data_IF_575168475604
#
_entry.id   IF_575168475604
#
_cell.length_a   1.000
_cell.length_b   1.000
_cell.length_c   1.000
_cell.angle_alpha   90.00
_cell.angle_beta   90.00
_cell.angle_gamma   90.00
#
_symmetry.space_group_name_H-M   'P 1'
#
loop_
_entity.id
_entity.type
_entity.pdbx_description
1 polymer ?
#
# COMPACT_ATOMS: atom_id res chain seq x y z
N UNK A 1 0.57 7.94 -28.14
CA UNK A 1 -0.02 7.78 -27.17
C UNK A 1 0.58 7.37 -25.94
N UNK A 2 0.37 7.91 -24.81
CA UNK A 2 1.82 8.08 -23.71
C UNK A 2 1.63 6.78 -23.29
N UNK A 3 2.56 6.17 -23.00
CA UNK A 3 2.62 4.67 -22.23
C UNK A 3 2.66 4.84 -20.89
N UNK A 4 1.67 4.57 -20.25
CA UNK A 4 1.32 4.61 -18.91
C UNK A 4 2.37 4.21 -17.85
N UNK A 5 2.71 4.43 -16.66
CA UNK A 5 4.10 3.76 -16.10
C UNK A 5 3.72 2.28 -15.52
N UNK A 6 4.58 1.65 -15.68
CA UNK A 6 5.60 0.48 -15.08
C UNK A 6 4.35 0.57 -13.50
N UNK A 7 4.18 -0.28 -13.42
CA UNK A 7 3.79 -1.37 -12.29
C UNK A 7 3.45 -0.26 -10.95
N UNK A 8 1.95 0.40 -10.87
CA UNK A 8 1.77 1.22 -9.72
C UNK A 8 2.02 0.39 -8.59
N UNK A 9 2.61 1.50 -7.37
CA UNK A 9 2.27 0.62 -6.07
C UNK A 9 1.11 -0.54 -5.82
N UNK A 10 0.24 -0.42 -6.63
CA UNK A 10 -1.04 -1.05 -6.36
C UNK A 10 -0.76 -2.58 -6.42
N UNK A 11 0.10 -3.37 -7.25
CA UNK A 11 0.17 -4.02 -7.65
C UNK A 11 1.37 -5.03 -6.82
N UNK A 12 1.90 -4.50 -6.16
CA UNK A 12 3.26 -5.10 -5.31
C UNK A 12 2.30 -5.82 -3.47
N UNK A 13 1.06 -4.95 -3.42
CA UNK A 13 0.54 -5.12 -2.09
C UNK A 13 -0.54 -4.98 -2.20
N UNK A 14 -1.50 -5.43 -3.18
CA UNK A 14 -2.81 -5.36 -3.10
C UNK A 14 -3.60 -5.54 -2.11
N UNK A 15 -3.50 -6.63 -1.19
CA UNK A 15 -4.16 -7.18 0.00
C UNK A 15 -4.08 -6.00 0.86
N UNK A 16 -2.80 -5.83 1.33
CA UNK A 16 -2.34 -4.78 2.63
C UNK A 16 -2.91 -3.66 2.25
N UNK A 17 -2.57 -3.21 0.93
CA UNK A 17 -3.19 -1.74 0.37
C UNK A 17 -4.74 -1.74 0.68
N UNK A 18 -5.69 -2.53 0.14
CA UNK A 18 -6.95 -2.54 0.50
C UNK A 18 -7.34 -2.38 2.24
N UNK A 19 -6.77 -3.72 3.01
CA UNK A 19 -6.83 -3.07 4.49
C UNK A 19 -6.69 -2.20 5.12
N UNK A 20 -5.27 -1.71 4.60
CA UNK A 20 -4.80 -0.13 5.02
C UNK A 20 -5.74 1.24 4.67
N UNK A 21 -6.47 1.21 3.16
CA UNK A 21 -7.26 2.21 2.93
C UNK A 21 -8.82 1.74 3.42
N UNK A 22 -9.03 0.74 3.42
CA UNK A 22 -10.53 0.22 4.14
C UNK A 22 -10.24 0.62 6.02
N UNK A 23 -9.31 0.51 6.46
CA UNK A 23 -9.14 1.29 7.60
C UNK A 23 -8.93 2.45 7.90
N UNK A 24 -7.84 3.14 7.06
CA UNK A 24 -7.78 4.83 6.88
C UNK A 24 -9.33 5.69 6.68
N UNK A 25 -10.25 4.92 5.85
CA UNK A 25 -11.41 5.30 5.32
C UNK A 25 -12.51 5.01 7.12
N UNK A 26 -12.45 3.98 7.49
CA UNK A 26 -13.35 3.75 8.55
C UNK A 26 -12.88 4.15 10.11
N UNK A 27 -11.37 4.28 9.93
CA UNK A 27 -10.59 4.75 11.40
C UNK A 27 -9.85 6.07 11.55
N UNK A 28 -9.44 6.31 10.31
CA UNK A 28 -8.54 7.19 10.51
C UNK A 28 -7.37 7.15 10.01
N UNK A 29 -6.04 7.54 9.37
CA UNK A 29 -4.62 7.08 9.14
C UNK A 29 -4.38 7.36 10.20
N UNK A 30 -4.31 7.78 11.39
CA UNK A 30 -3.47 7.94 12.63
C UNK A 30 -4.41 6.53 13.26
N UNK A 31 -5.18 6.10 13.01
CA UNK A 31 -5.42 4.64 13.76
C UNK A 31 -4.57 3.11 12.96
N UNK A 32 -4.44 3.28 11.99
CA UNK A 32 -4.39 2.21 11.15
C UNK A 32 -2.71 2.25 10.67
N UNK A 33 -2.19 2.27 11.99
CA UNK A 33 -0.80 2.20 11.81
C UNK A 33 0.24 1.09 11.51
N UNK A 34 -0.82 -0.18 11.94
CA UNK A 34 -0.68 -1.48 11.82
C UNK A 34 -0.32 -2.00 10.03
N UNK A 35 -1.82 -1.28 9.94
CA UNK A 35 -2.36 -1.59 8.21
C UNK A 35 -1.19 -0.90 7.55
N UNK A 36 -0.13 0.43 7.74
CA UNK A 36 0.54 1.05 7.02
C UNK A 36 1.39 -0.01 6.75
N UNK A 37 1.96 -0.41 8.21
CA UNK A 37 3.81 -1.28 8.19
C UNK A 37 3.25 -2.25 7.81
N UNK A 38 2.12 -3.10 7.62
CA UNK A 38 1.92 -3.99 6.68
C UNK A 38 2.35 -4.29 5.86
N UNK A 39 1.50 -2.95 5.28
CA UNK A 39 1.88 -2.38 3.77
C UNK A 39 3.28 -2.21 2.95
N UNK A 40 3.85 -1.24 4.36
CA UNK A 40 5.53 -1.22 4.03
C UNK A 40 6.25 -2.18 4.26
N UNK A 41 6.20 -3.16 5.10
CA UNK A 41 7.02 -4.62 4.79
C UNK A 41 6.92 -5.00 3.45
N UNK A 42 5.40 -5.28 2.85
CA UNK A 42 5.14 -6.10 1.77
C UNK A 42 6.21 -5.37 0.63
N UNK A 43 5.95 -3.45 0.59
CA UNK A 43 6.98 -3.09 -0.13
C UNK A 43 7.90 -3.23 -0.03
N UNK A 44 8.53 -3.36 1.11
CA UNK A 44 10.25 -3.92 1.19
C UNK A 44 10.57 -5.08 0.46
N UNK A 45 10.08 -6.13 0.49
CA UNK A 45 9.52 -7.39 0.35
C UNK A 45 9.63 -7.27 -1.14
N UNK A 46 8.92 -6.82 -1.73
CA UNK A 46 8.82 -6.81 -3.01
C UNK A 46 9.98 -5.44 -3.47
N UNK A 47 10.86 -5.38 -3.44
CA UNK A 47 12.02 -4.67 -3.48
C UNK A 47 11.72 -2.89 -3.48
N UNK A 48 10.75 -2.55 -3.40
CA UNK A 48 10.80 -0.87 -3.06
C UNK A 48 11.72 -0.21 -1.77
N UNK A 49 11.93 0.73 -2.04
CA UNK A 49 12.86 1.39 -0.89
C UNK A 49 12.00 2.67 -0.48
N UNK A 50 11.50 2.57 0.87
CA UNK A 50 10.41 3.56 1.19
C UNK A 50 10.78 3.39 2.87
#
# INVERSE_FOLDING_TARGET
GEIKPKCKACCACPETKQIRDECVIINGQENCSKEIEAHLACMRAAGFNI
#
